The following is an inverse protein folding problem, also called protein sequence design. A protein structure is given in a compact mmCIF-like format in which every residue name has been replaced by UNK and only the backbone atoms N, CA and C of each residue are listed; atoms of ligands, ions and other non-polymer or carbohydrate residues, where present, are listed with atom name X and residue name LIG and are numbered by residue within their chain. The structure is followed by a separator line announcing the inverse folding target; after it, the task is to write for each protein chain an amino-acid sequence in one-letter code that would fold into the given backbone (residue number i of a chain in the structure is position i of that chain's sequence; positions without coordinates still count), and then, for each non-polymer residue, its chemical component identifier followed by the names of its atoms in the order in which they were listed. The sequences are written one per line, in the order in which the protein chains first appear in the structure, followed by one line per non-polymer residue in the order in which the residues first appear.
data_IF_698989816448
#
_entry.id   IF_698989816448
#
_cell.length_a   1.000
_cell.length_b   1.000
_cell.length_c   1.000
_cell.angle_alpha   90.00
_cell.angle_beta   90.00
_cell.angle_gamma   90.00
#
_symmetry.space_group_name_H-M   'P 1'
#
loop_
_entity.id
_entity.type
_entity.pdbx_description
1 polymer ?
#
# COMPACT_ATOMS: atom_id res chain seq x y z
N UNK A 1 -8.15 -5.60 -21.64
CA UNK A 1 -8.25 -6.27 -20.20
C UNK A 1 -6.89 -7.13 -20.17
N UNK A 2 -5.99 -6.82 -19.32
CA UNK A 2 -4.80 -7.90 -18.58
C UNK A 2 -5.18 -8.91 -18.10
N UNK A 3 -4.66 -9.64 -18.68
CA UNK A 3 -4.46 -10.81 -18.93
C UNK A 3 -4.49 -11.56 -16.42
N UNK A 4 -5.27 -11.81 -16.39
CA UNK A 4 -4.75 -11.89 -14.95
C UNK A 4 -4.56 -13.61 -14.63
N UNK A 5 -3.49 -13.39 -13.76
CA UNK A 5 -2.71 -15.06 -13.34
C UNK A 5 -4.03 -16.18 -13.02
N UNK A 6 -4.29 -17.07 -13.70
CA UNK A 6 -5.12 -18.15 -12.97
C UNK A 6 -4.80 -19.48 -12.18
N UNK A 7 -4.45 -20.28 -11.63
CA UNK A 7 -3.86 -21.29 -11.21
C UNK A 7 -3.93 -21.94 -12.58
N UNK A 8 -2.60 -22.58 -12.09
CA UNK A 8 -2.09 -23.55 -13.12
C UNK A 8 -1.33 -24.60 -12.38
N UNK A 9 -1.61 -26.17 -12.36
CA UNK A 9 -0.63 -27.48 -12.26
C UNK A 9 1.06 -27.00 -12.02
N UNK A 10 1.42 -26.13 -12.82
CA UNK A 10 3.08 -25.51 -13.22
C UNK A 10 3.46 -25.06 -11.75
N UNK A 11 1.99 -24.13 -10.95
CA UNK A 11 2.21 -23.76 -9.48
C UNK A 11 2.53 -24.73 -8.43
N UNK A 12 2.16 -26.08 -9.00
CA UNK A 12 2.93 -27.11 -8.14
C UNK A 12 4.06 -27.64 -8.03
N UNK A 13 4.68 -27.35 -9.06
CA UNK A 13 6.25 -27.39 -9.15
C UNK A 13 7.52 -27.44 -8.18
N UNK A 14 8.05 -28.61 -7.33
CA UNK A 14 8.89 -28.54 -6.32
C UNK A 14 9.75 -27.08 -6.54
N UNK A 15 10.07 -26.32 -7.36
CA UNK A 15 10.53 -24.80 -6.96
C UNK A 15 9.76 -23.56 -6.55
N UNK A 16 8.36 -24.23 -6.23
CA UNK A 16 7.42 -23.37 -5.55
C UNK A 16 7.03 -23.80 -4.00
N UNK A 17 7.65 -24.82 -3.31
CA UNK A 17 6.98 -25.84 -2.58
C UNK A 17 7.86 -24.63 -1.35
N UNK A 18 8.88 -24.46 -1.07
CA UNK A 18 8.83 -23.09 -0.12
C UNK A 18 8.26 -22.02 -0.25
N UNK A 19 7.63 -21.49 -0.83
CA UNK A 19 6.77 -20.19 -1.33
C UNK A 19 5.31 -20.63 -0.75
N UNK A 20 5.38 -22.19 -1.25
CA UNK A 20 3.69 -22.67 -0.61
C UNK A 20 3.99 -23.02 1.03
N UNK A 21 4.72 -23.33 1.19
CA UNK A 21 4.52 -23.55 2.98
C UNK A 21 4.65 -22.05 3.83
N UNK A 22 5.69 -21.13 3.28
CA UNK A 22 5.38 -19.62 3.57
C UNK A 22 4.14 -19.20 3.17
N UNK A 23 3.43 -19.41 2.56
CA UNK A 23 1.94 -19.06 2.23
C UNK A 23 1.09 -19.94 3.34
N UNK A 24 0.97 -21.48 3.31
CA UNK A 24 0.33 -21.72 4.53
C UNK A 24 0.40 -21.64 5.68
N UNK A 25 2.27 -21.10 5.98
CA UNK A 25 1.81 -20.91 7.59
C UNK A 25 1.82 -19.32 7.80
N UNK A 26 1.98 -18.35 6.87
CA UNK A 26 1.08 -17.30 7.00
C UNK A 26 -0.11 -17.67 7.34
N UNK A 27 -1.13 -18.22 6.36
CA UNK A 27 -2.61 -18.72 6.31
C UNK A 27 -3.13 -19.05 7.78
N UNK A 28 -2.45 -19.95 8.03
CA UNK A 28 -2.54 -20.75 9.58
C UNK A 28 -2.31 -19.39 10.43
N UNK A 29 -1.01 -18.41 10.59
CA UNK A 29 -0.54 -17.65 11.64
C UNK A 29 -1.86 -16.60 11.54
N UNK A 30 -2.79 -16.47 10.57
CA UNK A 30 -3.40 -15.71 10.53
C UNK A 30 -5.03 -15.83 10.96
N UNK A 31 -5.28 -17.27 11.44
CA UNK A 31 -5.98 -17.82 12.01
C UNK A 31 -6.52 -17.41 13.14
N UNK A 32 -5.38 -16.96 13.93
CA UNK A 32 -5.13 -16.33 15.43
C UNK A 32 -5.96 -15.32 15.48
N UNK A 33 -6.65 -15.07 17.05
CA UNK A 33 -7.17 -13.62 17.09
C UNK A 33 -6.09 -13.13 17.04
N UNK A 34 -7.13 -11.65 16.64
CA UNK A 34 -5.91 -10.33 16.13
C UNK A 34 -4.92 -9.76 17.41
N UNK A 35 -5.42 -10.13 18.63
CA UNK A 35 -4.30 -9.93 19.89
C UNK A 35 -2.57 -10.66 19.63
N UNK A 36 -3.23 -11.46 19.26
CA UNK A 36 -2.19 -12.74 19.22
C UNK A 36 -0.91 -12.30 17.96
N UNK A 37 -2.14 -12.29 16.45
CA UNK A 37 -1.17 -11.64 15.57
C UNK A 37 -0.52 -10.22 15.67
N UNK A 38 -0.76 -9.45 16.31
CA UNK A 38 -0.77 -8.29 17.10
C UNK A 38 1.17 -8.50 17.34
N UNK A 39 0.90 -9.24 18.46
CA UNK A 39 1.89 -9.47 19.15
C UNK A 39 2.99 -9.80 18.49
N UNK A 40 2.87 -10.77 17.65
CA UNK A 40 3.70 -11.52 16.58
C UNK A 40 3.92 -10.52 15.65
N UNK A 41 3.52 -9.65 14.92
CA UNK A 41 3.35 -8.59 13.87
C UNK A 41 4.86 -7.94 14.50
N UNK A 42 4.31 -7.31 15.58
CA UNK A 42 4.93 -6.05 16.40
C UNK A 42 6.58 -6.93 16.76
N UNK A 43 6.35 -8.11 17.57
CA UNK A 43 7.79 -8.46 17.62
C UNK A 43 8.39 -9.27 16.71
N UNK A 44 7.86 -9.52 15.76
CA UNK A 44 8.51 -10.17 14.20
C UNK A 44 9.22 -8.86 13.30
N UNK A 45 8.90 -7.62 13.81
CA UNK A 45 9.06 -6.21 13.31
C UNK A 45 10.50 -5.84 14.23
N UNK A 46 10.57 -5.63 15.52
CA UNK A 46 11.79 -5.56 16.37
C UNK A 46 12.85 -6.28 16.10
N UNK A 47 11.97 -7.70 16.38
CA UNK A 47 13.40 -8.95 16.30
C UNK A 47 14.22 -8.86 14.72
N UNK A 48 13.38 -7.92 13.58
CA UNK A 48 13.89 -8.09 12.73
C UNK A 48 14.93 -6.44 12.19
N UNK A 49 14.85 -6.10 13.40
CA UNK A 49 15.76 -4.55 13.29
C UNK A 49 17.21 -4.99 13.69
N UNK A 50 17.34 -6.30 14.45
CA UNK A 50 18.53 -6.83 14.42
C UNK A 50 19.57 -7.19 13.37
N UNK A 51 19.00 -7.79 12.30
CA UNK A 51 18.99 -8.68 11.31
C UNK A 51 19.08 -7.30 9.66
N UNK A 52 18.14 -6.53 9.92
CA UNK A 52 18.07 -5.49 9.01
C UNK A 52 18.53 -4.40 9.16
N UNK A 53 20.00 -4.20 10.07
CA UNK A 53 20.67 -3.00 9.99
C UNK A 53 20.71 -2.06 9.13
N UNK A 54 20.78 -2.35 7.61
CA UNK A 54 20.78 -1.38 6.42
C UNK A 54 19.71 -0.45 6.82
N UNK A 55 18.44 -1.19 7.08
CA UNK A 55 17.23 -0.39 6.79
C UNK A 55 16.45 0.39 8.01
N UNK A 56 17.61 -0.11 9.32
CA UNK A 56 17.15 0.63 10.18
C UNK A 56 17.70 2.06 10.05
N UNK A 57 19.31 1.85 9.43
CA UNK A 57 19.59 2.71 9.65
C UNK A 57 19.19 4.15 8.08
N UNK A 58 19.00 3.44 7.29
CA UNK A 58 17.87 4.36 6.52
C UNK A 58 16.83 4.96 6.79
N UNK A 59 15.58 3.95 7.57
CA UNK A 59 14.69 5.15 8.83
C UNK A 59 14.97 6.20 9.39
N UNK A 60 16.41 5.46 10.08
CA UNK A 60 16.90 6.93 11.23
C UNK A 60 17.67 8.26 10.48
N UNK A 61 18.12 7.58 9.17
CA UNK A 61 18.27 8.62 8.41
C UNK A 61 17.31 9.77 7.88
N UNK A 62 16.53 9.07 7.08
CA UNK A 62 15.16 9.47 7.13
C UNK A 62 14.39 10.64 7.73
N UNK A 63 14.42 10.23 9.14
CA UNK A 63 13.83 10.58 10.29
C UNK A 63 14.58 12.21 10.69
N UNK A 64 15.62 11.95 10.60
CA UNK A 64 16.49 13.18 10.69
C UNK A 64 16.32 14.13 9.61
N UNK A 65 16.51 13.91 8.17
CA UNK A 65 16.06 14.38 6.94
C UNK A 65 14.57 15.21 7.33
N UNK A 66 13.49 14.86 7.87
CA UNK A 66 12.08 15.00 7.74
C UNK A 66 12.00 15.62 9.23
N UNK A 67 12.26 15.32 10.17
CA UNK A 67 11.96 15.84 11.25
C UNK A 67 13.58 16.42 12.13
N UNK A 68 14.53 17.35 11.33
CA UNK A 68 15.95 18.00 11.99
C UNK A 68 15.65 18.10 13.73
N UNK A 69 14.50 18.72 13.89
CA UNK A 69 13.98 19.55 14.72
C UNK A 69 13.23 18.87 16.50
N UNK A 70 13.10 17.04 16.00
CA UNK A 70 12.63 16.14 16.81
C UNK A 70 13.87 15.50 18.15
N UNK A 71 13.57 15.47 19.12
CA UNK A 71 14.51 14.77 19.84
C UNK A 71 14.82 13.38 19.40
N UNK A 72 16.20 13.25 19.81
CA UNK A 72 16.93 12.06 19.67
C UNK A 72 16.02 10.29 19.58
N UNK A 73 15.41 10.54 21.01
CA UNK A 73 15.10 9.69 21.22
C UNK A 73 13.30 9.35 21.04
N UNK A 74 12.75 10.51 20.63
CA UNK A 74 11.58 10.33 19.94
C UNK A 74 11.98 9.40 18.53
N UNK A 75 12.76 10.47 18.11
CA UNK A 75 13.26 9.39 16.66
C UNK A 75 13.41 7.83 16.80
N UNK A 76 14.37 7.82 17.70
CA UNK A 76 14.48 6.25 17.82
C UNK A 76 13.09 5.87 18.16
N UNK A 77 12.20 6.03 19.25
CA UNK A 77 11.19 5.55 19.79
C UNK A 77 10.11 5.26 17.91
N UNK A 78 10.51 6.15 16.70
CA UNK A 78 9.22 5.73 15.61
C UNK A 78 10.29 5.02 14.60
N UNK A 79 11.34 5.07 14.80
CA UNK A 79 12.22 4.10 14.28
C UNK A 79 11.33 2.57 14.60
N UNK A 80 11.63 2.07 15.86
CA UNK A 80 10.99 0.83 16.81
C UNK A 80 9.12 0.94 15.51
N UNK A 81 8.56 1.98 16.24
CA UNK A 81 7.54 1.89 15.53
C UNK A 81 7.49 1.53 14.17
N UNK A 82 8.09 1.95 13.41
CA UNK A 82 7.81 1.88 12.07
C UNK A 82 8.87 0.57 11.90
N UNK A 83 9.41 -0.46 12.62
CA UNK A 83 9.48 -1.63 12.22
C UNK A 83 8.64 -2.99 12.94
N UNK A 84 7.90 -2.45 13.97
CA UNK A 84 6.55 -2.72 14.69
C UNK A 84 5.91 -3.15 13.05
N UNK A 85 5.23 -1.85 12.57
CA UNK A 85 4.97 -2.19 11.54
C UNK A 85 4.99 -2.47 10.35
N UNK A 86 6.15 -2.69 9.82
CA UNK A 86 6.97 -3.18 8.88
C UNK A 86 6.25 -5.62 9.55
N UNK A 87 6.79 -5.66 10.46
CA UNK A 87 6.24 -7.32 10.82
C UNK A 87 4.49 -7.12 10.72
N UNK A 88 3.85 -6.22 11.12
CA UNK A 88 2.59 -6.23 10.75
C UNK A 88 2.08 -6.31 9.48
N UNK A 89 2.67 -5.63 8.52
CA UNK A 89 2.42 -5.50 6.98
C UNK A 89 2.70 -7.08 6.82
N UNK A 90 3.16 -7.54 7.00
CA UNK A 90 3.52 -9.33 6.79
C UNK A 90 2.29 -9.87 7.08
N UNK A 91 1.72 -9.74 8.10
CA UNK A 91 0.44 -10.33 8.95
C UNK A 91 -0.76 -9.57 8.32
N UNK A 92 -1.16 -8.52 7.99
CA UNK A 92 -2.03 -7.76 7.72
C UNK A 92 -2.00 -7.83 5.79
N UNK A 93 -0.94 -8.14 5.23
CA UNK A 93 -0.87 -8.74 3.80
C UNK A 93 -1.98 -10.42 3.64
N UNK A 94 -1.48 -11.22 4.77
CA UNK A 94 -2.57 -12.55 4.83
C UNK A 94 -3.69 -12.34 5.72
N UNK A 95 -3.95 -11.06 6.47
CA UNK A 95 -5.88 -10.45 6.76
C UNK A 95 -6.29 -10.55 5.54
N UNK A 96 -5.22 -9.50 4.43
CA UNK A 96 -6.08 -8.98 3.61
C UNK A 96 -6.15 -10.14 2.68
N UNK A 97 -6.02 -10.96 2.01
CA UNK A 97 -5.85 -12.21 1.38
C UNK A 97 -6.80 -13.11 1.51
N UNK A 98 -6.67 -13.85 2.77
CA UNK A 98 -7.15 -14.76 3.56
C UNK A 98 -8.80 -14.54 4.36
N UNK A 99 -8.75 -13.18 5.29
CA UNK A 99 -9.58 -13.15 5.85
C UNK A 99 -10.75 -13.04 5.08
N UNK A 100 -12.14 -13.52 5.94
CA UNK A 100 -13.63 -13.17 5.22
C UNK A 100 -13.83 -11.59 5.40
N UNK A 101 -14.85 -10.77 5.22
CA UNK A 101 -15.42 -9.74 5.39
C UNK A 101 -16.13 -9.44 6.36
N UNK A 102 -16.61 -10.23 7.23
CA UNK A 102 -16.86 -9.55 8.32
C UNK A 102 -15.75 -10.22 9.06
N UNK A 103 -15.26 -10.74 9.53
CA UNK A 103 -13.65 -10.51 10.22
C UNK A 103 -12.76 -9.17 10.28
N UNK A 104 -12.69 -8.80 8.50
CA UNK A 104 -12.41 -7.77 8.34
C UNK A 104 -13.07 -6.18 8.79
N UNK A 105 -14.32 -6.00 8.72
CA UNK A 105 -14.92 -5.30 9.48
C UNK A 105 -15.00 -4.68 10.90
N UNK A 106 -14.78 -5.82 11.23
CA UNK A 106 -14.70 -5.76 13.03
C UNK A 106 -13.34 -4.71 13.46
N UNK A 107 -12.64 -4.61 12.78
CA UNK A 107 -11.12 -3.95 12.52
C UNK A 107 -10.76 -2.47 12.07
N UNK A 108 -11.55 -2.23 11.37
CA UNK A 108 -11.33 -0.56 10.69
C UNK A 108 -12.65 0.07 11.11
N UNK A 109 -12.77 1.17 10.98
CA UNK A 109 -13.28 2.78 10.67
C UNK A 109 -13.22 3.20 9.21
N UNK A 110 -13.99 3.25 8.38
CA UNK A 110 -14.12 4.29 6.97
C UNK A 110 -14.62 5.74 7.14
N UNK A 111 -13.42 6.59 6.65
CA UNK A 111 -14.09 8.11 6.85
C UNK A 111 -14.07 8.61 5.67
N UNK A 112 -14.67 9.62 5.10
CA UNK A 112 -14.51 10.09 3.83
C UNK A 112 -15.75 9.36 2.73
N UNK A 113 -16.47 8.40 3.01
CA UNK A 113 -16.68 7.78 1.93
C UNK A 113 -17.75 8.40 0.95
N UNK A 114 -18.44 9.46 1.52
CA UNK A 114 -19.44 10.50 1.01
C UNK A 114 -18.56 11.26 -0.13
N UNK A 115 -17.46 11.44 -0.45
CA UNK A 115 -16.65 11.90 -1.30
C UNK A 115 -16.88 11.31 -2.44
N UNK A 116 -16.48 9.60 -2.17
CA UNK A 116 -16.71 8.92 -3.19
C UNK A 116 -18.12 8.66 -4.27
N UNK A 117 -19.30 8.75 -2.74
CA UNK A 117 -20.69 8.52 -2.97
C UNK A 117 -21.00 9.70 -4.10
N UNK A 118 -20.59 11.14 -3.59
CA UNK A 118 -21.07 12.27 -4.28
C UNK A 118 -20.51 11.96 -6.28
N UNK A 119 -19.09 11.52 -5.78
CA UNK A 119 -18.53 11.52 -7.29
C UNK A 119 -19.34 10.31 -7.96
N UNK A 120 -19.85 9.29 -7.39
CA UNK A 120 -20.66 8.50 -8.40
C UNK A 120 -22.21 8.90 -8.44
N UNK A 121 -22.55 9.48 -7.95
CA UNK A 121 -24.46 10.10 -7.79
C UNK A 121 -23.62 11.07 -9.19
N UNK A 122 -22.59 11.65 -9.38
CA UNK A 122 -22.15 12.73 -10.67
C UNK A 122 -21.77 12.00 -12.09
N UNK A 123 -21.40 10.45 -11.77
CA UNK A 123 -20.83 9.71 -12.73
C UNK A 123 -19.89 9.58 -13.22
N UNK A 124 -19.17 10.23 -11.99
CA UNK A 124 -17.57 10.82 -12.17
C UNK A 124 -16.73 9.88 -11.93
N UNK A 125 -16.12 9.02 -12.76
CA UNK A 125 -14.67 8.10 -12.34
C UNK A 125 -13.97 8.62 -11.06
N UNK A 126 -12.95 8.12 -10.44
CA UNK A 126 -12.42 8.82 -9.24
C UNK A 126 -11.05 8.36 -9.19
N UNK A 127 -9.99 8.91 -9.56
CA UNK A 127 -8.32 8.45 -9.36
C UNK A 127 -8.52 8.58 -8.07
N UNK A 128 -8.30 7.63 -6.78
CA UNK A 128 -7.96 7.28 -5.57
C UNK A 128 -6.05 7.60 -5.97
N UNK A 129 -5.50 8.53 -5.05
CA UNK A 129 -4.23 8.80 -5.25
C UNK A 129 -3.81 7.72 -3.52
N UNK A 130 -3.08 7.15 -4.07
CA UNK A 130 -2.75 6.13 -2.70
C UNK A 130 -1.23 6.88 -2.69
N UNK A 131 -0.78 6.60 -1.48
CA UNK A 131 0.82 6.18 -0.96
C UNK A 131 1.14 4.45 -0.55
N UNK A 132 2.46 4.26 -1.05
CA UNK A 132 2.96 3.17 -0.41
C UNK A 132 3.01 3.07 1.06
N UNK A 133 2.30 3.08 1.85
CA UNK A 133 2.40 2.64 3.50
C UNK A 133 2.43 0.98 3.44
N UNK A 134 2.70 0.55 4.46
CA UNK A 134 2.86 -0.91 5.00
C UNK A 134 1.81 -1.72 4.70
N UNK A 135 0.59 -1.21 5.27
CA UNK A 135 -0.45 -1.65 5.78
C UNK A 135 -1.57 -1.57 4.15
N UNK A 136 -0.77 -1.72 2.55
CA UNK A 136 -1.00 -1.47 1.72
C UNK A 136 -2.48 -2.24 1.26
N UNK A 137 -1.83 -3.67 1.65
CA UNK A 137 -3.10 -4.70 0.80
C UNK A 137 -3.90 -4.83 1.43
N UNK A 138 -3.90 -4.45 2.75
CA UNK A 138 -5.12 -4.24 3.90
C UNK A 138 -6.18 -3.31 3.68
N UNK A 139 -5.77 -2.07 3.44
CA UNK A 139 -6.08 -0.89 3.22
C UNK A 139 -6.80 -1.09 1.47
N UNK A 140 -6.32 -1.68 0.45
CA UNK A 140 -6.74 -1.43 -0.47
C UNK A 140 -8.06 -2.97 -0.30
N UNK A 141 -8.24 -3.93 0.69
CA UNK A 141 -9.17 -4.84 1.01
C UNK A 141 -9.98 -3.96 1.58
N UNK A 142 -9.75 -3.14 2.38
CA UNK A 142 -10.97 -2.33 3.40
C UNK A 142 -11.60 -1.61 1.92
N UNK A 143 -11.24 -0.73 1.18
CA UNK A 143 -11.56 0.06 0.30
C UNK A 143 -12.40 -0.78 -0.43
N UNK A 144 -12.22 -1.76 -1.45
CA UNK A 144 -12.65 -2.47 -2.14
C UNK A 144 -13.93 -3.22 -1.33
N UNK A 145 -13.66 -3.72 -0.20
CA UNK A 145 -15.16 -3.78 0.35
C UNK A 145 -16.11 -3.25 0.47
N UNK A 146 -16.21 -1.64 0.25
CA UNK A 146 -16.77 -0.65 0.07
C UNK A 146 -17.19 -0.21 -1.13
N UNK A 147 -16.21 0.03 -2.03
CA UNK A 147 -15.96 0.81 -2.99
C UNK A 147 -15.01 0.13 -3.99
N UNK A 148 -15.44 -1.30 -4.58
CA UNK A 148 -14.93 -2.29 -5.93
C UNK A 148 -14.21 -1.35 -6.83
N UNK A 149 -13.18 -1.37 -6.98
CA UNK A 149 -11.91 -0.32 -7.71
C UNK A 149 -11.27 -1.44 -9.06
N UNK A 150 -10.36 -0.15 -9.65
CA UNK A 150 -9.59 -1.00 -10.57
C UNK A 150 -8.19 -0.76 -9.91
N UNK A 151 -7.32 -1.57 -9.47
CA UNK A 151 -5.89 -1.70 -9.05
C UNK A 151 -4.88 -1.11 -10.55
N UNK A 152 -3.94 -0.59 -10.30
CA UNK A 152 -2.82 -0.61 -11.11
C UNK A 152 -1.95 -1.92 -10.23
N UNK A 153 -1.43 -2.30 -11.37
CA UNK A 153 -0.66 -3.46 -11.09
C UNK A 153 1.01 -4.00 -12.24
N UNK A 154 1.74 -4.29 -11.46
CA UNK A 154 2.68 -5.02 -12.29
C UNK A 154 2.58 -6.23 -11.82
N UNK A 155 2.97 -7.49 -12.85
CA UNK A 155 3.59 -9.01 -12.63
C UNK A 155 4.48 -9.37 -11.33
N UNK A 156 4.65 -10.01 -10.18
CA UNK A 156 5.53 -10.04 -9.49
C UNK A 156 6.27 -11.95 -10.18
N UNK A 157 7.21 -10.97 -9.90
CA UNK A 157 8.70 -12.37 -10.79
C UNK A 157 8.33 -13.71 -10.48
N UNK A 158 8.22 -14.42 -9.07
CA UNK A 158 7.48 -15.52 -8.49
C UNK A 158 6.06 -15.12 -8.72
N UNK A 159 5.57 -16.15 -10.00
CA UNK A 159 3.95 -16.35 -10.87
C UNK A 159 3.22 -17.30 -9.80
N UNK A 160 3.65 -17.89 -8.44
CA UNK A 160 2.86 -18.89 -7.32
C UNK A 160 2.09 -17.25 -6.69
N UNK A 161 3.40 -16.30 -6.14
CA UNK A 161 2.76 -15.35 -5.44
C UNK A 161 1.94 -13.75 -6.34
N UNK A 162 2.52 -14.15 -7.51
CA UNK A 162 1.82 -13.57 -8.54
C UNK A 162 -0.09 -13.52 -8.75
N UNK A 163 0.07 -15.28 -8.99
CA UNK A 163 -1.25 -15.75 -8.85
C UNK A 163 -1.92 -15.38 -7.35
N UNK A 164 -1.45 -15.89 -5.85
CA UNK A 164 -1.70 -15.39 -4.66
C UNK A 164 -2.50 -13.91 -4.72
N UNK A 165 -1.50 -13.25 -4.91
CA UNK A 165 -2.06 -11.64 -4.55
C UNK A 165 -2.93 -11.19 -5.49
N UNK A 166 -3.04 -11.48 -7.01
CA UNK A 166 -4.14 -11.11 -7.79
C UNK A 166 -5.53 -11.86 -7.24
N UNK A 167 -5.45 -13.31 -6.97
CA UNK A 167 -6.86 -13.78 -6.49
C UNK A 167 -7.17 -13.19 -5.36
N UNK A 168 -5.97 -12.40 -3.78
CA UNK A 168 -6.60 -11.90 -2.84
C UNK A 168 -7.23 -10.54 -2.85
N UNK A 169 -6.65 -9.60 -4.19
CA UNK A 169 -6.79 -8.28 -4.41
C UNK A 169 -8.14 -8.60 -5.01
N UNK A 170 -8.47 -9.45 -5.99
CA UNK A 170 -9.72 -9.57 -6.87
C UNK A 170 -11.06 -9.91 -6.03
N UNK A 171 -10.65 -10.10 -4.57
CA UNK A 171 -11.83 -10.62 -3.35
C UNK A 171 -12.59 -9.52 -3.29
N UNK A 172 -12.47 -8.18 -3.22
CA UNK A 172 -13.28 -6.93 -3.15
C UNK A 172 -12.87 -6.20 -4.39
N UNK A 173 -11.96 -6.07 -5.42
CA UNK A 173 -12.18 -5.49 -6.63
C UNK A 173 -12.37 -6.16 -7.71
N UNK A 174 -12.88 -4.80 -8.57
CA UNK A 174 -13.15 -5.13 -9.76
C UNK A 174 -13.06 -5.76 -10.84
N UNK A 175 -11.19 -4.94 -10.83
CA UNK A 175 -10.26 -5.66 -11.89
C UNK A 175 -8.68 -5.29 -12.07
N UNK A 176 -8.41 -5.75 -12.35
CA UNK A 176 -6.68 -5.19 -12.36
C UNK A 176 -6.22 -4.47 -13.79
N UNK A 177 -5.25 -3.32 -13.83
CA UNK A 177 -4.70 -3.22 -14.92
C UNK A 177 -3.78 -3.15 -15.18
N UNK A 178 -2.76 -3.55 -16.02
CA UNK A 178 -1.22 -3.37 -16.09
C UNK A 178 -0.39 -1.55 -16.10
N UNK A 179 0.21 -0.92 -15.09
CA UNK A 179 0.65 -0.18 -15.27
C UNK A 179 0.92 0.73 -16.28
N UNK A 180 1.54 0.08 -17.75
CA UNK A 180 1.73 0.64 -18.70
C UNK A 180 0.45 0.76 -19.85
N UNK A 181 -0.78 0.25 -18.97
CA UNK A 181 -1.96 0.24 -20.14
C UNK A 181 -2.66 2.21 -19.44
N UNK A 182 -2.12 3.05 -19.94
CA UNK A 182 -2.66 4.15 -19.53
C UNK A 182 -3.66 4.45 -20.42
N UNK A 183 -3.84 4.20 -21.71
CA UNK A 183 -5.51 4.35 -22.14
C UNK A 183 -6.23 3.78 -21.24
N UNK A 184 -6.41 2.21 -20.80
CA UNK A 184 -7.44 1.25 -19.79
C UNK A 184 -7.75 2.16 -19.09
N UNK A 185 -6.33 2.69 -18.62
CA UNK A 185 -6.81 3.97 -17.23
C UNK A 185 -7.83 4.75 -17.64
N UNK A 186 -7.41 5.92 -18.60
CA UNK A 186 -8.52 6.53 -19.05
C UNK A 186 -9.53 6.43 -19.44
N UNK A 187 -10.01 5.25 -20.30
CA UNK A 187 -11.25 4.59 -20.62
C UNK A 187 -12.07 4.10 -18.91
N UNK A 188 -11.21 3.46 -18.12
CA UNK A 188 -12.13 3.26 -17.30
C UNK A 188 -12.94 4.24 -16.48
N UNK A 189 -11.87 5.50 -16.46
CA UNK A 189 -12.31 6.51 -15.47
C UNK A 189 -13.27 7.37 -16.42
N UNK A 190 -13.46 7.41 -17.39
CA UNK A 190 -14.39 7.63 -18.21
C UNK A 190 -15.35 6.91 -18.17
N UNK A 191 -15.76 5.64 -17.69
CA UNK A 191 -16.92 4.58 -17.34
C UNK A 191 -17.27 4.97 -15.90
N UNK A 192 -16.85 6.23 -15.09
CA UNK A 192 -16.95 5.84 -13.77
C UNK A 192 -16.48 5.21 -13.01
N UNK A 193 -15.49 4.54 -13.62
CA UNK A 193 -14.53 3.33 -12.71
C UNK A 193 -14.10 4.28 -10.96
N UNK A 194 -13.37 3.84 -10.19
CA UNK A 194 -12.47 3.84 -9.30
C UNK A 194 -11.16 3.42 -9.85
N UNK A 195 -10.28 4.21 -9.97
CA UNK A 195 -8.94 3.38 -10.40
C UNK A 195 -7.70 3.87 -8.65
N UNK A 196 -7.08 3.14 -8.58
CA UNK A 196 -6.48 3.08 -7.45
C UNK A 196 -4.65 3.26 -7.75
N UNK A 197 -4.38 4.68 -8.08
CA UNK A 197 -2.76 5.12 -8.03
C UNK A 197 -1.90 5.23 -7.58
N UNK A 198 -0.85 5.10 -7.09
CA UNK A 198 0.76 5.78 -6.27
C UNK A 198 1.94 5.90 -6.63
N UNK A 199 1.36 7.50 -6.66
CA UNK A 199 2.41 8.38 -7.00
C UNK A 199 4.20 8.37 -6.77
N UNK A 200 4.24 7.83 -5.51
CA UNK A 200 5.62 8.09 -4.12
C UNK A 200 6.53 7.42 -4.73
N UNK A 201 6.53 6.62 -5.79
CA UNK A 201 7.94 5.97 -6.24
C UNK A 201 8.62 6.88 -7.56
N UNK A 202 10.02 6.66 -7.18
CA UNK A 202 11.16 7.74 -8.30
C UNK A 202 11.02 6.52 -9.94
N UNK A 203 10.46 6.93 -10.87
CA UNK A 203 9.92 6.07 -11.89
C UNK A 203 11.79 6.80 -12.60
N UNK A 204 12.55 7.36 -12.16
CA UNK A 204 13.60 7.74 -13.06
C UNK A 204 13.43 9.41 -13.43
N UNK A 205 14.40 9.82 -14.25
CA UNK A 205 14.13 11.01 -14.70
C UNK A 205 13.33 11.63 -15.50
N UNK A 206 12.73 10.47 -16.65
CA UNK A 206 12.18 10.61 -17.39
C UNK A 206 10.67 10.87 -17.45
N UNK A 207 10.67 9.77 -16.68
CA UNK A 207 9.05 10.29 -15.66
C UNK A 207 8.51 10.37 -14.65
N UNK A 208 9.49 10.85 -13.85
CA UNK A 208 9.72 11.61 -12.02
C UNK A 208 9.43 13.12 -12.73
N UNK A 209 8.54 13.94 -12.17
CA UNK A 209 8.40 15.62 -12.27
C UNK A 209 9.43 15.60 -10.39
N UNK A 210 10.81 16.55 -10.27
CA UNK A 210 10.95 16.72 -9.55
C UNK A 210 9.78 17.56 -8.52
N UNK A 211 9.59 17.62 -7.60
CA UNK A 211 8.75 18.11 -6.18
C UNK A 211 9.30 18.44 -4.72
N UNK A 212 9.12 19.34 -4.42
CA UNK A 212 9.47 19.78 -3.00
C UNK A 212 9.09 18.64 -2.27
N UNK A 213 9.59 17.70 -1.81
CA UNK A 213 9.36 16.78 -0.65
C UNK A 213 9.74 16.67 0.61
N UNK A 214 9.06 17.19 1.77
CA UNK A 214 9.07 17.59 3.26
C UNK A 214 10.60 18.59 3.70
N UNK A 215 12.04 18.03 3.04
CA UNK A 215 12.52 19.35 3.61
C UNK A 215 13.96 19.00 2.53
N UNK A 216 13.96 18.00 1.27
CA UNK A 216 14.84 18.11 0.38
C UNK A 216 14.67 18.74 -1.16
N UNK A 217 15.39 19.78 -1.56
CA UNK A 217 15.40 19.57 -2.84
C UNK A 217 16.44 18.73 -3.26
N UNK A 218 16.22 17.84 -3.64
CA UNK A 218 17.49 17.18 -4.49
C UNK A 218 17.98 17.04 -5.75
N UNK A 219 19.16 17.46 -5.30
CA UNK A 219 20.45 17.57 -6.35
C UNK A 219 20.39 18.54 -7.21
N UNK A 220 20.62 19.33 -7.76
CA UNK A 220 21.16 20.55 -8.42
C UNK A 220 21.72 19.70 -10.10
N UNK A 221 20.92 20.26 -11.33
CA UNK A 221 21.55 20.54 -12.22
C UNK A 221 20.51 21.20 -13.30
N UNK A 222 21.39 22.16 -13.72
CA UNK A 222 20.91 23.64 -14.22
C UNK A 222 19.56 23.30 -15.61
N UNK A 223 19.48 24.49 -16.14
CA UNK A 223 18.20 24.73 -16.66
C UNK A 223 17.20 24.18 -17.04
N UNK A 224 16.01 24.51 -16.84
CA UNK A 224 14.89 25.08 -17.24
C UNK A 224 13.58 25.53 -16.44
N UNK A 225 13.23 27.02 -15.74
CA UNK A 225 12.45 27.51 -15.28
C UNK A 225 10.91 27.01 -16.53
N UNK A 226 10.40 25.86 -16.31
CA UNK A 226 8.80 26.12 -16.67
C UNK A 226 7.86 27.00 -15.70
N UNK A 227 7.62 28.13 -16.24
CA UNK A 227 6.17 29.07 -15.23
C UNK A 227 5.07 27.81 -15.14
N UNK A 228 4.61 27.31 -13.59
CA UNK A 228 3.37 26.61 -13.56
C UNK A 228 2.21 27.83 -13.22
N UNK A 229 1.37 27.33 -14.16
CA UNK A 229 -0.17 28.24 -14.84
C UNK A 229 -0.85 28.36 -13.61
N UNK A 230 -1.35 29.35 -13.42
CA UNK A 230 -2.20 29.13 -12.15
C UNK A 230 -3.83 28.67 -12.23
N UNK A 231 -3.97 27.37 -11.34
CA UNK A 231 -5.03 27.26 -11.80
C UNK A 231 -5.56 26.15 -10.25
N UNK A 232 -5.86 27.28 -9.09
CA UNK A 232 -6.06 26.65 -7.84
C UNK A 232 -6.82 25.45 -7.72
N UNK A 233 -6.15 24.11 -7.69
CA UNK A 233 -6.87 23.04 -6.84
C UNK A 233 -5.40 22.48 -5.49
N UNK A 234 -6.45 23.63 -4.38
CA UNK A 234 -6.13 22.86 -2.74
C UNK A 234 -6.07 21.40 -2.77
N UNK A 235 -5.18 20.70 -2.75
CA UNK A 235 -5.22 19.40 -2.63
C UNK A 235 -5.03 19.30 -0.92
N UNK A 236 -6.18 19.24 0.09
CA UNK A 236 -6.22 18.87 1.15
C UNK A 236 -5.59 17.68 1.41
N UNK A 237 -4.19 17.67 2.06
CA UNK A 237 -3.93 16.51 2.66
C UNK A 237 -3.88 16.86 4.58
N UNK A 238 -4.11 15.36 5.21
CA UNK A 238 -4.36 15.56 6.18
C UNK A 238 -3.06 14.33 6.89
N UNK A 239 -2.81 14.61 7.91
CA UNK A 239 -1.86 13.55 7.99
C UNK A 239 -2.59 13.36 9.77
N UNK A 240 -3.21 12.41 10.09
CA UNK A 240 -3.81 12.00 11.11
C UNK A 240 -2.72 11.18 11.62
N UNK A 241 -2.54 11.64 13.50
CA UNK A 241 -1.66 10.56 13.75
C UNK A 241 -2.50 9.65 14.05
N UNK A 242 -1.43 7.76 14.57
CA UNK A 242 -1.88 6.96 14.59
C UNK A 242 -2.64 6.88 15.62
N UNK A 243 -4.06 5.83 15.18
CA UNK A 243 -4.94 5.52 15.97
C UNK A 243 -4.51 4.55 17.47
N UNK A 244 -5.20 5.16 18.85
CA UNK A 244 -5.37 4.04 19.80
C UNK A 244 -4.85 2.73 19.74
N UNK A 245 -4.09 1.64 20.31
CA UNK A 245 -3.74 0.50 20.36
C UNK A 245 -5.48 -0.55 20.24
N UNK A 246 -5.60 -1.38 18.41
CA UNK A 246 -6.11 -1.93 18.17
C UNK A 246 -7.82 -1.25 16.84
N UNK A 247 -7.31 -0.34 16.94
CA UNK A 247 -8.30 0.71 15.60
C UNK A 247 -7.03 1.24 14.51
N UNK A 248 -7.41 0.26 13.37
CA UNK A 248 -6.66 1.05 11.95
C UNK A 248 -7.92 2.33 11.45
N UNK A 249 -6.92 3.56 11.40
CA UNK A 249 -8.04 4.34 10.49
C UNK A 249 -7.43 4.34 9.29
N UNK A 250 -8.61 3.89 7.87
CA UNK A 250 -7.77 4.26 6.59
C UNK A 250 -9.05 5.16 6.18
#
# INVERSE_FOLDING_TARGET
MTQVPSFNRSLLHPRYWLTWLGIGLLYLLVLLPYPIIYRLGTSLGRFSMRFLKRRVAIAQRNLVLCFPDMPQAERDALVVQNFESVGMGLFETGMAWFWPNWRIERWFQVSGLEHIQKARDNHQGVLLIGLHFLTLELGARIFGIHNPGIGVYRPHDNKLMDWLQTWGRMRSNKSMLDRKDVKGMIRALKQGDIIWYAPDHDYGPRSSVFAPTVRRRESRHHHRQLRAGENGQASHYSLYPAPPAGCQRV
#
